data_IF_078123918976
#
_entry.id   IF_078123918976
#
_cell.length_a   1.000
_cell.length_b   1.000
_cell.length_c   1.000
_cell.angle_alpha   90.00
_cell.angle_beta   90.00
_cell.angle_gamma   90.00
#
_symmetry.space_group_name_H-M   'P 1'
#
loop_
_entity.id
_entity.type
_entity.pdbx_description
1 polymer ?
#
# COMPACT_ATOMS: atom_id res chain seq x y z
N UNK A 1 18.25 -65.95 6.54
CA UNK A 1 18.77 -64.56 5.27
C UNK A 1 20.32 -64.64 5.59
N UNK A 2 20.80 -65.25 4.77
CA UNK A 2 22.66 -64.24 4.72
C UNK A 2 23.06 -63.39 3.83
N UNK A 3 22.87 -62.73 4.81
CA UNK A 3 23.40 -60.83 4.42
C UNK A 3 24.68 -61.13 3.48
N UNK A 4 24.51 -60.94 2.53
CA UNK A 4 25.75 -61.31 2.05
C UNK A 4 26.83 -59.64 2.31
N UNK A 5 28.00 -60.29 2.60
CA UNK A 5 29.07 -59.24 2.94
C UNK A 5 29.29 -58.02 2.28
N UNK A 6 29.06 -58.01 0.56
CA UNK A 6 28.77 -57.13 0.04
C UNK A 6 27.47 -56.26 0.26
N UNK A 7 25.98 -56.67 0.39
CA UNK A 7 25.05 -56.42 1.15
C UNK A 7 25.43 -55.11 2.24
N UNK A 8 25.70 -56.03 3.35
CA UNK A 8 26.45 -55.44 4.42
C UNK A 8 27.07 -53.88 4.18
N UNK A 9 28.15 -53.94 3.35
CA UNK A 9 28.83 -53.06 2.94
C UNK A 9 28.09 -51.75 2.61
N UNK A 10 27.32 -52.24 1.31
CA UNK A 10 26.66 -51.36 0.56
C UNK A 10 25.65 -50.35 1.68
N UNK A 11 24.67 -51.26 2.59
CA UNK A 11 23.86 -50.19 3.47
C UNK A 11 24.88 -49.87 4.47
N UNK A 12 26.06 -49.81 4.77
CA UNK A 12 26.88 -48.86 5.34
C UNK A 12 27.17 -47.74 4.68
N UNK A 13 27.24 -47.91 3.36
CA UNK A 13 28.16 -46.92 2.60
C UNK A 13 26.38 -45.58 2.63
N UNK A 14 24.91 -46.54 2.23
CA UNK A 14 23.90 -45.76 1.77
C UNK A 14 23.67 -44.93 3.24
N UNK A 15 23.68 -45.57 4.56
CA UNK A 15 23.79 -45.03 5.82
C UNK A 15 24.58 -43.90 5.68
N UNK A 16 26.02 -43.98 5.34
CA UNK A 16 26.58 -42.92 5.50
C UNK A 16 26.06 -41.92 4.96
N UNK A 17 26.22 -42.08 3.76
CA UNK A 17 25.49 -40.80 2.61
C UNK A 17 24.27 -40.07 3.30
N UNK A 18 23.16 -41.05 4.20
CA UNK A 18 22.44 -39.84 4.49
C UNK A 18 22.44 -39.20 5.80
N UNK A 19 23.70 -39.94 6.79
CA UNK A 19 24.06 -38.96 7.98
C UNK A 19 24.40 -37.93 7.29
N UNK A 20 25.56 -38.03 6.53
CA UNK A 20 26.05 -36.83 5.88
C UNK A 20 25.20 -35.78 4.72
N UNK A 21 24.42 -36.09 4.57
CA UNK A 21 23.45 -35.34 3.67
C UNK A 21 22.79 -34.60 5.55
N UNK A 22 22.28 -35.59 6.22
CA UNK A 22 21.65 -34.86 7.10
C UNK A 22 22.26 -33.79 7.95
N UNK A 23 23.51 -34.03 8.35
CA UNK A 23 24.56 -33.02 9.22
C UNK A 23 24.92 -31.71 7.68
N UNK A 24 25.10 -31.94 6.73
CA UNK A 24 25.22 -30.87 5.96
C UNK A 24 23.78 -29.83 6.03
N UNK A 25 22.76 -30.31 6.29
CA UNK A 25 21.17 -29.73 5.98
C UNK A 25 21.32 -29.25 7.25
N UNK A 26 21.72 -29.67 8.48
CA UNK A 26 21.64 -29.10 9.63
C UNK A 26 22.71 -27.75 10.07
N UNK A 27 24.15 -28.02 8.89
CA UNK A 27 24.92 -26.64 9.27
C UNK A 27 24.25 -25.73 8.52
N UNK A 28 23.41 -25.74 7.35
CA UNK A 28 22.97 -24.79 6.75
C UNK A 28 21.91 -24.11 7.73
N UNK A 29 20.69 -24.69 8.90
CA UNK A 29 20.17 -24.67 9.44
C UNK A 29 20.78 -23.59 10.84
N UNK A 30 21.56 -24.36 10.95
CA UNK A 30 22.52 -23.46 12.48
C UNK A 30 22.69 -22.17 11.69
N UNK A 31 23.53 -22.03 10.33
CA UNK A 31 24.23 -20.79 9.70
C UNK A 31 23.17 -19.66 9.30
N UNK A 32 22.04 -20.33 8.80
CA UNK A 32 20.74 -19.35 8.43
C UNK A 32 19.96 -19.30 9.69
N UNK A 33 20.04 -19.85 10.96
CA UNK A 33 18.87 -19.41 11.95
C UNK A 33 17.69 -20.02 11.69
N UNK A 34 17.10 -20.81 10.36
CA UNK A 34 16.40 -21.11 9.85
C UNK A 34 15.83 -22.39 9.29
N UNK A 35 14.97 -23.29 10.03
CA UNK A 35 14.59 -24.61 9.79
C UNK A 35 14.03 -24.45 8.26
N UNK A 36 15.17 -25.25 7.64
CA UNK A 36 14.58 -26.42 6.40
C UNK A 36 13.52 -26.26 6.33
N UNK A 37 12.45 -26.46 5.55
CA UNK A 37 11.08 -27.14 5.74
C UNK A 37 11.13 -27.71 4.34
N UNK A 38 11.64 -29.21 4.19
CA UNK A 38 11.54 -30.18 3.27
C UNK A 38 10.14 -30.91 2.89
N UNK A 39 9.82 -30.62 1.54
CA UNK A 39 8.16 -31.33 1.52
C UNK A 39 8.24 -32.80 1.60
N UNK A 40 9.05 -33.81 2.12
CA UNK A 40 9.11 -35.00 2.56
C UNK A 40 9.20 -34.87 4.39
N UNK A 41 9.04 -33.82 4.75
CA UNK A 41 9.71 -33.46 6.37
C UNK A 41 8.77 -33.45 7.11
N UNK A 42 7.66 -32.28 6.62
CA UNK A 42 6.96 -31.47 6.77
C UNK A 42 5.42 -30.67 6.27
N UNK A 43 4.93 -31.48 5.60
CA UNK A 43 3.58 -31.20 4.87
C UNK A 43 3.02 -30.23 5.62
N UNK A 44 2.89 -30.17 6.86
CA UNK A 44 1.80 -29.46 7.45
C UNK A 44 2.66 -27.98 7.61
N UNK A 45 3.77 -27.68 8.05
CA UNK A 45 4.33 -26.49 8.02
C UNK A 45 4.46 -26.30 6.98
N UNK A 46 4.57 -27.02 5.87
CA UNK A 46 4.78 -25.99 4.34
C UNK A 46 3.11 -25.41 4.08
N UNK A 47 2.01 -26.53 4.41
CA UNK A 47 0.72 -25.84 4.15
C UNK A 47 0.43 -24.36 5.28
N UNK A 48 1.05 -24.40 6.36
CA UNK A 48 0.83 -23.89 7.39
C UNK A 48 1.18 -21.98 6.63
N UNK A 49 2.85 -22.32 6.19
CA UNK A 49 3.51 -21.39 5.36
C UNK A 49 3.23 -20.66 4.34
N UNK A 50 2.79 -21.66 3.32
CA UNK A 50 1.74 -20.86 2.33
C UNK A 50 0.88 -19.86 2.45
N UNK A 51 -0.50 -20.74 3.40
CA UNK A 51 -1.85 -19.86 4.21
C UNK A 51 -1.12 -18.80 4.76
N UNK A 52 0.17 -18.74 5.66
CA UNK A 52 1.17 -17.34 5.91
C UNK A 52 0.73 -16.55 4.78
N UNK A 53 2.11 -17.18 3.78
CA UNK A 53 2.74 -16.08 2.98
C UNK A 53 1.20 -15.64 1.69
N UNK A 54 -0.04 -16.22 1.98
CA UNK A 54 -1.13 -15.78 1.09
C UNK A 54 -1.85 -14.71 2.10
N UNK A 55 -1.98 -14.47 3.60
CA UNK A 55 -2.46 -13.58 4.31
C UNK A 55 -1.67 -12.76 4.55
N UNK A 56 -0.49 -12.83 3.97
CA UNK A 56 0.72 -11.64 4.08
C UNK A 56 0.21 -10.85 2.86
N UNK A 57 0.01 -11.11 1.68
CA UNK A 57 0.09 -11.14 0.63
C UNK A 57 -1.31 -9.81 0.37
N UNK A 58 -2.23 -10.51 1.05
CA UNK A 58 -3.66 -10.11 1.36
C UNK A 58 -3.55 -8.65 2.35
N UNK A 59 -3.27 -9.20 2.95
CA UNK A 59 -3.03 -7.73 4.09
C UNK A 59 -1.91 -6.57 3.69
N UNK A 60 -1.31 -6.78 2.47
CA UNK A 60 -0.80 -5.85 1.99
C UNK A 60 -1.60 -5.29 1.12
N UNK A 61 -2.37 -6.08 0.24
CA UNK A 61 -3.25 -5.33 -0.56
C UNK A 61 -3.93 -4.70 0.35
N UNK A 62 -4.44 -4.62 1.38
CA UNK A 62 -5.39 -3.80 2.27
C UNK A 62 -4.67 -3.01 2.46
N UNK A 63 -3.36 -2.71 2.96
CA UNK A 63 -2.63 -1.42 3.51
C UNK A 63 -2.19 -0.24 2.09
N UNK A 64 -1.77 -1.28 0.90
CA UNK A 64 -1.60 -0.45 -0.21
C UNK A 64 -3.17 0.75 -0.65
N UNK A 65 -4.20 -0.60 -0.91
CA UNK A 65 -5.65 0.36 -0.55
C UNK A 65 -5.91 1.37 -0.01
N UNK A 66 -5.62 1.16 1.74
CA UNK A 66 -5.64 2.20 2.55
C UNK A 66 -5.25 3.20 2.25
N UNK A 67 -3.73 3.08 1.89
CA UNK A 67 -3.19 4.57 1.55
C UNK A 67 -3.87 5.12 0.32
N UNK A 68 -3.73 4.55 -0.98
CA UNK A 68 -4.83 5.12 -1.83
C UNK A 68 -5.45 6.10 -0.88
N UNK A 69 -6.45 5.51 -0.48
CA UNK A 69 -7.39 6.41 0.35
C UNK A 69 -7.77 7.57 1.03
N UNK A 70 -6.60 6.86 1.63
CA UNK A 70 -5.90 8.18 2.46
C UNK A 70 -5.63 9.37 1.63
N UNK A 71 -4.77 8.82 0.72
CA UNK A 71 -4.21 10.23 -0.39
C UNK A 71 -5.17 10.92 -1.01
N UNK A 72 -6.31 9.94 -1.59
CA UNK A 72 -7.83 10.46 -1.92
C UNK A 72 -8.87 11.58 -1.36
N UNK A 73 -8.83 10.76 0.62
CA UNK A 73 -8.84 12.26 1.24
C UNK A 73 -8.23 13.15 1.35
N UNK A 74 -7.36 12.84 2.16
CA UNK A 74 -5.95 14.48 1.58
C UNK A 74 -6.80 15.10 0.63
N UNK A 75 -6.22 14.83 -0.87
CA UNK A 75 -7.28 15.70 -1.67
C UNK A 75 -8.40 16.10 -1.92
N UNK A 76 -9.50 15.64 -1.25
CA UNK A 76 -10.34 16.22 -0.91
C UNK A 76 -10.65 16.95 -0.15
N UNK A 77 -9.87 16.95 0.85
CA UNK A 77 -9.71 17.98 2.23
C UNK A 77 -9.65 18.89 1.73
N UNK A 78 -8.25 19.16 0.78
CA UNK A 78 -7.62 20.70 -0.09
C UNK A 78 -9.04 21.18 -0.76
N UNK A 79 -9.53 20.32 -1.56
CA UNK A 79 -10.43 20.77 -2.38
C UNK A 79 -11.51 21.81 -1.57
N UNK A 80 -11.91 20.38 -0.15
CA UNK A 80 -12.67 22.15 0.39
C UNK A 80 -12.64 22.92 1.33
N UNK A 81 -11.12 22.92 1.69
CA UNK A 81 -10.40 24.07 2.04
C UNK A 81 -10.55 25.24 1.09
N UNK A 82 -10.61 25.07 -0.26
CA UNK A 82 -10.36 25.88 -1.40
C UNK A 82 -11.90 26.43 -1.74
N UNK A 83 -12.90 25.22 -1.40
CA UNK A 83 -14.02 25.91 -1.56
C UNK A 83 -14.81 26.85 -0.44
N UNK A 84 -13.97 26.81 0.64
CA UNK A 84 -14.26 27.43 2.06
C UNK A 84 -13.91 28.95 1.62
N UNK A 85 -12.41 28.73 1.33
CA UNK A 85 -11.29 29.94 0.77
C UNK A 85 -12.65 30.89 0.23
N UNK A 86 -12.70 30.70 -0.97
CA UNK A 86 -13.70 31.46 -2.17
C UNK A 86 -14.95 31.57 -1.42
N UNK A 87 -15.38 30.53 -1.14
CA UNK A 87 -16.63 30.88 0.03
C UNK A 87 -16.76 32.25 0.50
N UNK A 88 -15.96 32.26 1.46
CA UNK A 88 -15.67 33.31 2.90
C UNK A 88 -15.15 34.26 1.94
N UNK A 89 -14.49 34.34 0.85
CA UNK A 89 -14.40 35.66 0.04
C UNK A 89 -14.97 36.34 -0.97
N UNK A 90 -15.89 35.34 -1.16
CA UNK A 90 -17.48 35.95 -2.04
C UNK A 90 -18.23 36.70 -0.71
N UNK A 91 -18.25 36.00 0.21
CA UNK A 91 -19.08 36.92 1.43
C UNK A 91 -18.60 37.98 1.57
N UNK A 92 -16.96 38.47 1.67
CA UNK A 92 -16.65 39.46 2.07
C UNK A 92 -16.86 40.57 0.93
N UNK A 93 -16.22 40.23 -0.23
CA UNK A 93 -17.07 40.84 -1.67
C UNK A 93 -18.25 41.13 -1.84
N UNK A 94 -18.97 40.35 -1.17
CA UNK A 94 -20.90 40.39 -0.60
C UNK A 94 -21.22 41.88 -0.08
N UNK A 95 -20.09 41.90 1.12
CA UNK A 95 -20.45 42.88 2.43
C UNK A 95 -19.94 44.11 1.69
N UNK A 96 -19.19 43.92 1.23
CA UNK A 96 -17.69 45.47 0.44
C UNK A 96 -19.02 45.88 -0.51
N UNK A 97 -19.66 45.38 -1.11
CA UNK A 97 -20.58 45.59 -2.12
C UNK A 97 -21.58 46.01 -2.14
N UNK A 98 -22.23 45.86 -0.51
CA UNK A 98 -22.98 46.27 0.04
C UNK A 98 -23.48 47.59 0.65
N UNK A 99 -21.95 48.22 1.28
CA UNK A 99 -21.20 49.34 1.41
C UNK A 99 -22.03 50.38 0.42
N UNK A 100 -22.04 50.46 -0.30
CA UNK A 100 -23.21 51.51 -0.63
C UNK A 100 -22.72 52.79 -2.07
N UNK A 101 -21.14 52.74 -1.48
CA UNK A 101 -20.68 53.94 -2.73
C UNK A 101 -19.37 53.26 -3.47
N UNK A 102 -19.65 52.22 -4.34
CA UNK A 102 -19.02 52.14 -5.18
C UNK A 102 -18.70 52.93 -6.54
N UNK A 103 -17.70 52.82 -6.70
CA UNK A 103 -17.47 53.37 -7.98
C UNK A 103 -17.44 52.94 -9.26
N UNK A 104 -17.72 53.15 -10.63
CA UNK A 104 -17.47 52.36 -12.01
C UNK A 104 -16.47 50.98 -12.15
N UNK A 105 -15.26 51.57 -11.49
CA UNK A 105 -14.16 50.83 -11.47
C UNK A 105 -13.97 50.04 -10.76
N UNK A 106 -14.90 50.20 -9.46
CA UNK A 106 -14.27 49.40 -7.97
C UNK A 106 -15.43 48.08 -8.78
N UNK A 107 -16.54 48.10 -9.30
CA UNK A 107 -17.76 47.62 -9.14
C UNK A 107 -17.19 46.70 -11.05
N UNK A 108 -16.40 47.10 -11.38
CA UNK A 108 -15.64 46.25 -12.59
C UNK A 108 -14.43 45.31 -11.78
N UNK A 109 -14.00 45.56 -10.96
CA UNK A 109 -12.91 44.97 -10.27
C UNK A 109 -13.22 44.19 -9.60
N UNK A 110 -14.35 44.06 -8.79
CA UNK A 110 -15.47 42.94 -8.17
C UNK A 110 -15.96 42.16 -9.30
N UNK A 111 -16.68 42.46 -10.02
CA UNK A 111 -16.74 41.59 -11.38
C UNK A 111 -15.92 40.51 -11.88
N UNK A 112 -14.25 40.68 -11.89
CA UNK A 112 -13.32 40.53 -12.37
C UNK A 112 -13.02 39.33 -11.29
N UNK A 113 -13.29 39.74 -9.72
CA UNK A 113 -12.47 39.11 -8.88
C UNK A 113 -13.76 37.66 -8.78
N UNK A 114 -14.94 37.92 -8.79
CA UNK A 114 -16.35 37.31 -8.85
C UNK A 114 -15.87 36.04 -9.46
N UNK A 115 -15.70 36.57 -10.86
CA UNK A 115 -15.12 35.29 -12.27
C UNK A 115 -14.06 34.52 -11.97
N UNK A 116 -13.46 35.27 -11.20
CA UNK A 116 -11.75 34.17 -11.04
C UNK A 116 -12.41 33.32 -9.76
N UNK A 117 -13.18 33.51 -8.49
CA UNK A 117 -13.29 32.77 -7.89
C UNK A 117 -14.48 31.72 -8.60
N UNK A 118 -15.02 31.99 -9.62
CA UNK A 118 -16.53 31.26 -10.39
C UNK A 118 -15.41 30.25 -10.54
N UNK A 119 -14.52 30.35 -11.50
CA UNK A 119 -13.27 29.61 -12.37
C UNK A 119 -12.75 28.57 -11.34
N UNK A 120 -12.30 29.12 -10.19
CA UNK A 120 -11.71 28.32 -9.17
C UNK A 120 -12.36 27.28 -8.49
N UNK A 121 -13.92 27.97 -7.82
CA UNK A 121 -14.90 26.77 -8.23
C UNK A 121 -15.06 25.36 -9.15
N UNK A 122 -15.64 25.59 -9.94
CA UNK A 122 -15.67 25.37 -11.25
C UNK A 122 -14.52 24.11 -11.02
N UNK A 123 -12.98 24.94 -10.85
CA UNK A 123 -11.85 24.12 -11.18
C UNK A 123 -11.39 22.93 -10.18
N UNK A 124 -12.17 23.20 -8.80
CA UNK A 124 -12.09 22.21 -7.79
C UNK A 124 -13.10 21.31 -8.12
N UNK A 125 -14.41 21.78 -8.96
CA UNK A 125 -16.07 20.66 -8.69
C UNK A 125 -15.17 19.85 -9.88
N UNK A 126 -14.50 20.48 -10.90
CA UNK A 126 -14.43 19.32 -12.38
C UNK A 126 -12.69 18.78 -11.75
N UNK A 127 -12.07 19.01 -10.45
CA UNK A 127 -11.01 17.79 -10.57
C UNK A 127 -11.05 17.11 -10.84
N UNK A 128 -10.43 16.25 -11.50
CA UNK A 128 -10.66 14.31 -11.66
C UNK A 128 -9.50 14.05 -10.71
N UNK A 129 -10.23 12.82 -10.29
CA UNK A 129 -8.73 11.30 -9.37
C UNK A 129 -7.67 11.41 -10.04
N UNK A 130 -6.59 10.71 -10.28
CA UNK A 130 -6.05 9.85 -10.57
C UNK A 130 -6.23 9.26 -11.55
N UNK A 131 -7.36 8.60 -11.43
CA UNK A 131 -7.94 7.40 -12.00
C UNK A 131 -9.15 8.08 -12.86
N UNK A 132 -9.51 8.81 -13.74
CA UNK A 132 -10.00 9.81 -14.05
C UNK A 132 -11.90 10.09 -13.85
#
# INVERSE_FOLDING_TARGET
MTITTSGFYQKNIDNFIRLNNEVTDLQVQVSTGKKSLSLKQDVQAISNLNASEEHKVEVKKFNDNAGRIISDLERIDISFEQLQNAAVRLKELHIESSNGFLTVNERKLFQLEIAGIKEEILSVANGRDALG
#
